data_IF_252767348972
#
_entry.id   IF_252767348972
#
_cell.length_a   1.000
_cell.length_b   1.000
_cell.length_c   1.000
_cell.angle_alpha   90.00
_cell.angle_beta   90.00
_cell.angle_gamma   90.00
#
_symmetry.space_group_name_H-M   'P 1'
#
loop_
_entity.id
_entity.type
_entity.pdbx_description
1 polymer ?
#
# COMPACT_ATOMS: atom_id res chain seq x y z
N UNK A 1 -60.09 -38.26 30.34
CA UNK A 1 -60.25 -38.36 29.15
C UNK A 1 -58.24 -37.78 28.72
N UNK A 2 -57.54 -38.50 28.91
CA UNK A 2 -56.22 -38.14 28.93
C UNK A 2 -55.81 -38.63 27.19
N UNK A 3 -55.40 -37.90 25.79
CA UNK A 3 -55.06 -38.50 25.18
C UNK A 3 -53.62 -38.79 24.78
N UNK A 4 -52.68 -39.55 24.96
CA UNK A 4 -51.82 -40.38 24.90
C UNK A 4 -50.95 -39.97 23.45
N UNK A 5 -50.56 -38.94 22.82
CA UNK A 5 -50.56 -38.62 21.63
C UNK A 5 -48.88 -39.35 21.68
N UNK A 6 -48.68 -40.82 20.74
CA UNK A 6 -47.37 -41.34 20.62
C UNK A 6 -46.97 -40.67 19.38
N UNK A 7 -45.88 -39.96 20.00
CA UNK A 7 -44.85 -39.60 18.75
C UNK A 7 -44.40 -41.07 18.39
N UNK A 8 -44.21 -41.04 17.02
CA UNK A 8 -43.45 -42.26 16.66
C UNK A 8 -41.98 -41.85 16.64
N UNK A 9 -41.18 -42.90 16.02
CA UNK A 9 -39.58 -42.39 15.97
C UNK A 9 -39.33 -42.04 15.02
N UNK A 10 -38.28 -40.67 15.30
CA UNK A 10 -38.05 -39.60 14.44
C UNK A 10 -36.80 -40.72 13.80
N UNK A 11 -36.99 -41.03 12.97
CA UNK A 11 -35.62 -42.10 11.90
C UNK A 11 -34.39 -41.18 11.71
N UNK A 12 -33.23 -41.39 11.73
CA UNK A 12 -31.55 -40.81 11.84
C UNK A 12 -32.13 -39.92 10.44
N UNK A 13 -32.66 -40.43 9.30
CA UNK A 13 -33.19 -39.70 8.12
C UNK A 13 -33.15 -38.40 8.24
N UNK A 14 -34.68 -38.22 9.07
CA UNK A 14 -35.15 -37.17 9.36
C UNK A 14 -34.58 -35.76 10.03
N UNK A 15 -33.36 -36.41 11.02
CA UNK A 15 -33.08 -35.39 11.55
C UNK A 15 -31.89 -34.89 10.84
N UNK A 16 -31.63 -35.55 9.70
CA UNK A 16 -30.42 -34.67 8.81
C UNK A 16 -31.24 -33.65 7.93
N UNK A 17 -32.13 -33.69 7.55
CA UNK A 17 -32.68 -32.67 6.85
C UNK A 17 -32.96 -31.66 7.45
N UNK A 18 -33.26 -31.37 9.01
CA UNK A 18 -33.27 -30.05 9.59
C UNK A 18 -31.65 -29.96 10.48
N UNK A 19 -30.82 -29.68 9.74
CA UNK A 19 -29.51 -29.75 9.93
C UNK A 19 -28.49 -29.56 9.10
N UNK A 20 -29.26 -29.38 8.22
CA UNK A 20 -27.65 -29.01 6.51
C UNK A 20 -27.03 -27.71 6.66
N UNK A 21 -26.15 -28.05 7.19
CA UNK A 21 -25.30 -27.04 7.40
C UNK A 21 -24.72 -25.95 5.78
N UNK A 22 -25.45 -25.40 5.69
CA UNK A 22 -24.74 -24.57 3.99
C UNK A 22 -23.75 -24.06 3.91
N UNK A 23 -22.87 -23.75 2.82
CA UNK A 23 -21.82 -23.23 2.54
C UNK A 23 -21.93 -22.04 3.61
N UNK A 24 -20.70 -21.43 4.21
CA UNK A 24 -20.72 -19.96 4.50
C UNK A 24 -20.77 -19.30 4.10
N UNK A 25 -21.83 -18.20 4.96
CA UNK A 25 -22.29 -17.20 4.26
C UNK A 25 -21.10 -16.05 4.18
N UNK A 26 -21.06 -15.85 2.50
CA UNK A 26 -20.54 -14.42 2.77
C UNK A 26 -21.15 -13.03 3.04
N UNK A 27 -20.25 -12.52 3.82
CA UNK A 27 -20.58 -11.29 4.62
C UNK A 27 -20.69 -9.77 3.70
N UNK A 28 -19.19 -9.83 2.83
CA UNK A 28 -19.06 -9.25 2.05
C UNK A 28 -19.82 -8.85 0.80
N UNK A 29 -20.43 -10.55 -0.19
CA UNK A 29 -20.87 -10.43 -0.85
C UNK A 29 -22.70 -9.87 -0.66
N UNK A 30 -22.91 -9.98 0.48
CA UNK A 30 -24.09 -9.72 0.52
C UNK A 30 -24.08 -7.96 0.74
N UNK A 31 -23.02 -7.95 1.86
CA UNK A 31 -23.15 -6.16 1.76
C UNK A 31 -22.81 -5.15 0.55
N UNK A 32 -22.29 -6.24 -0.60
CA UNK A 32 -22.39 -5.46 -2.20
C UNK A 32 -23.74 -5.25 -2.70
N UNK A 33 -24.50 -6.81 -2.42
CA UNK A 33 -25.80 -6.69 -2.81
C UNK A 33 -26.89 -5.42 -2.39
N UNK A 34 -26.71 -5.26 -1.00
CA UNK A 34 -27.36 -4.24 -0.15
C UNK A 34 -27.01 -3.21 -0.49
N UNK A 35 -26.18 -2.78 -1.30
CA UNK A 35 -25.54 -1.38 -1.79
C UNK A 35 -25.19 -0.56 -0.37
N UNK A 36 -24.46 -1.24 0.47
CA UNK A 36 -23.81 -1.20 1.23
C UNK A 36 -22.09 -0.55 0.71
N UNK A 37 -21.76 0.60 1.51
CA UNK A 37 -20.26 1.31 1.25
C UNK A 37 -19.71 0.18 2.08
N UNK A 38 -18.56 -0.47 1.97
CA UNK A 38 -17.84 -1.05 2.25
C UNK A 38 -15.97 -0.32 2.67
N UNK A 39 -15.35 -0.10 3.15
CA UNK A 39 -14.10 0.90 3.43
C UNK A 39 -12.72 -0.66 3.59
N UNK A 40 -11.65 -0.58 3.13
CA UNK A 40 -10.93 -1.91 3.05
C UNK A 40 -9.44 -0.94 2.87
N UNK A 41 -8.47 -2.04 3.11
CA UNK A 41 -7.27 -1.99 3.42
C UNK A 41 -6.56 -3.07 2.87
N UNK A 42 -5.44 -2.61 1.80
CA UNK A 42 -4.97 -3.75 0.78
C UNK A 42 -3.74 -4.15 2.11
N UNK A 43 -3.49 -5.13 1.90
CA UNK A 43 -2.37 -6.03 2.90
C UNK A 43 -1.60 -6.92 1.70
N UNK A 44 -0.17 -6.52 2.13
CA UNK A 44 0.87 -6.72 1.27
C UNK A 44 2.02 -6.93 1.83
N UNK A 45 2.07 -6.89 3.13
CA UNK A 45 3.24 -7.38 4.46
C UNK A 45 3.64 -8.93 4.29
N UNK A 46 2.55 -9.64 3.84
CA UNK A 46 2.78 -11.16 3.43
C UNK A 46 2.79 -11.74 4.97
N UNK A 47 2.18 -11.05 5.86
CA UNK A 47 2.15 -11.97 7.41
C UNK A 47 1.34 -11.89 7.69
N UNK A 48 0.87 -13.13 8.89
CA UNK A 48 -0.71 -13.29 9.69
C UNK A 48 -0.11 -12.05 10.80
N UNK A 49 0.76 -11.75 11.72
CA UNK A 49 0.78 -10.95 12.14
C UNK A 49 0.23 -9.39 12.06
N UNK A 50 1.15 -9.01 10.77
CA UNK A 50 0.40 -8.04 10.54
C UNK A 50 -0.61 -7.66 9.95
N UNK A 51 -1.48 -8.75 9.21
CA UNK A 51 -2.99 -8.97 8.86
C UNK A 51 -3.74 -9.01 10.23
N UNK A 52 -3.19 -9.35 11.01
CA UNK A 52 -3.57 -9.29 12.90
C UNK A 52 -3.98 -7.75 13.03
N UNK A 53 -2.92 -7.39 13.32
CA UNK A 53 -2.80 -5.39 13.34
C UNK A 53 -4.03 -4.65 12.45
N UNK A 54 -3.73 -5.38 11.23
CA UNK A 54 -4.57 -4.81 10.43
C UNK A 54 -5.81 -5.04 10.75
N UNK A 55 -6.28 -6.36 11.21
CA UNK A 55 -7.83 -6.72 11.30
C UNK A 55 -8.14 -5.82 12.51
N UNK A 56 -7.31 -5.50 13.46
CA UNK A 56 -8.05 -4.71 14.66
C UNK A 56 -8.43 -3.16 14.36
N UNK A 57 -7.90 -2.61 13.35
CA UNK A 57 -7.54 -1.39 13.00
C UNK A 57 -9.61 -1.08 12.45
N UNK A 58 -10.28 -1.94 12.17
CA UNK A 58 -11.64 -1.13 11.98
C UNK A 58 -12.34 -1.12 10.56
N UNK A 59 -11.11 -1.70 9.92
CA UNK A 59 -11.70 -1.87 8.23
C UNK A 59 -12.45 -2.81 8.10
N UNK A 60 -13.69 -2.43 7.04
CA UNK A 60 -14.78 -3.77 6.78
C UNK A 60 -14.82 -5.38 6.13
N UNK A 61 -12.99 -4.89 5.34
CA UNK A 61 -12.44 -6.10 4.30
C UNK A 61 -10.54 -5.48 4.29
N UNK A 62 -10.14 -6.54 3.78
CA UNK A 62 -9.19 -6.82 4.24
C UNK A 62 -8.76 -7.54 2.64
N UNK A 63 -7.75 -6.83 2.27
CA UNK A 63 -7.31 -7.44 0.69
C UNK A 63 -5.96 -7.99 0.80
N UNK A 64 -5.91 -9.48 0.80
CA UNK A 64 -4.41 -10.28 0.89
C UNK A 64 -4.12 -10.60 -0.70
N UNK A 65 -2.91 -9.61 -0.72
CA UNK A 65 -2.72 -9.20 -2.27
C UNK A 65 -1.66 -10.51 -2.84
N UNK A 66 -2.22 -11.50 -4.18
CA UNK A 66 -1.30 -12.40 -4.35
C UNK A 66 -0.61 -12.23 -5.56
N UNK A 67 -0.88 -10.96 -5.73
CA UNK A 67 -0.24 -10.23 -7.91
C UNK A 67 1.03 -9.46 -7.74
N UNK A 68 0.96 -8.49 -6.02
CA UNK A 68 2.45 -7.79 -5.88
C UNK A 68 3.00 -7.99 -5.03
N UNK A 69 2.39 -8.15 -3.71
CA UNK A 69 3.13 -8.92 -2.46
C UNK A 69 3.65 -10.11 -2.98
N UNK A 70 4.82 -10.43 -1.91
CA UNK A 70 5.57 -11.81 -1.92
C UNK A 70 4.57 -12.92 -0.91
N UNK A 71 3.22 -13.36 -1.35
CA UNK A 71 2.16 -13.88 -1.65
C UNK A 71 2.60 -15.60 -1.98
N UNK A 72 2.44 -16.49 -1.57
CA UNK A 72 1.59 -17.57 -2.02
C UNK A 72 0.44 -17.96 -1.44
N UNK A 73 -0.01 -19.04 -1.80
CA UNK A 73 -1.30 -19.42 -1.16
C UNK A 73 -1.17 -20.37 0.13
N UNK A 74 0.14 -20.25 0.68
CA UNK A 74 0.02 -20.56 1.90
C UNK A 74 -0.07 -19.46 2.91
N UNK A 75 0.63 -18.67 2.18
CA UNK A 75 0.85 -17.37 2.91
C UNK A 75 -0.68 -17.21 3.29
N UNK A 76 -1.05 -16.22 1.68
CA UNK A 76 -2.22 -15.63 1.76
C UNK A 76 -3.22 -16.97 3.29
N UNK A 77 -3.17 -17.92 2.96
CA UNK A 77 -4.17 -18.66 3.71
C UNK A 77 -4.12 -18.17 5.37
N UNK A 78 -2.70 -18.11 5.85
CA UNK A 78 -2.17 -17.86 7.19
C UNK A 78 -2.78 -16.56 7.84
N UNK A 79 -3.02 -15.57 6.48
CA UNK A 79 -3.35 -14.01 6.69
C UNK A 79 -5.19 -14.09 7.08
N UNK A 80 -5.33 -14.72 6.11
CA UNK A 80 -7.07 -15.02 6.07
C UNK A 80 -7.74 -15.56 7.39
N UNK A 81 -6.81 -16.42 7.84
CA UNK A 81 -7.61 -17.39 8.82
C UNK A 81 -7.48 -16.55 10.09
N UNK A 82 -6.37 -15.47 10.50
CA UNK A 82 -6.18 -14.64 11.10
C UNK A 82 -7.62 -13.28 10.85
N UNK A 83 -7.61 -13.01 9.59
CA UNK A 83 -8.98 -12.05 9.47
C UNK A 83 -10.39 -12.67 9.87
N UNK A 84 -10.22 -13.76 9.56
CA UNK A 84 -11.72 -14.50 9.73
C UNK A 84 -11.95 -14.60 11.30
N UNK A 85 -11.02 -14.33 11.87
CA UNK A 85 -11.15 -13.93 13.78
C UNK A 85 -11.89 -13.03 14.07
N UNK A 86 -11.09 -12.28 13.20
CA UNK A 86 -12.07 -10.74 13.86
C UNK A 86 -13.29 -10.29 12.83
N UNK A 87 -13.53 -8.67 13.04
CA UNK A 87 -15.00 -8.14 12.28
C UNK A 87 -14.76 -7.96 11.03
N UNK A 88 -13.50 -7.62 10.60
CA UNK A 88 -13.03 -7.82 8.65
C UNK A 88 -13.24 -8.98 8.49
N UNK A 89 -13.75 -8.43 6.53
CA UNK A 89 -13.95 -9.84 5.49
C UNK A 89 -12.91 -9.35 4.90
N UNK A 90 -12.21 -11.35 4.81
CA UNK A 90 -10.73 -11.56 3.93
C UNK A 90 -11.49 -11.40 2.55
N UNK A 91 -10.53 -10.62 1.44
CA UNK A 91 -10.63 -11.09 0.14
C UNK A 91 -8.91 -11.51 -0.08
N UNK A 92 -8.60 -11.99 -1.50
CA UNK A 92 -7.83 -12.29 -1.86
C UNK A 92 -7.90 -11.68 -3.50
N UNK A 93 -6.58 -10.98 -3.79
CA UNK A 93 -6.46 -10.87 -5.14
C UNK A 93 -5.11 -11.87 -5.98
N UNK A 94 -5.62 -12.75 -7.13
CA UNK A 94 -5.00 -13.44 -7.32
C UNK A 94 -3.64 -12.92 -8.16
N UNK A 95 -2.48 -13.77 -8.96
CA UNK A 95 -1.82 -13.38 -9.55
C UNK A 95 -2.12 -13.31 -11.02
N UNK A 96 -3.24 -13.96 -11.13
CA UNK A 96 -3.42 -14.13 -12.44
C UNK A 96 -5.24 -14.85 -12.62
N UNK A 97 -6.03 -14.72 -13.91
CA UNK A 97 -7.61 -15.03 -13.56
C UNK A 97 -7.25 -16.68 -14.31
N UNK A 98 -6.74 -17.72 -13.84
CA UNK A 98 -6.04 -18.76 -14.43
C UNK A 98 -7.30 -20.19 -13.66
N UNK A 99 -8.11 -20.79 -14.24
CA UNK A 99 -9.29 -21.61 -12.96
C UNK A 99 -8.41 -22.71 -12.58
N UNK A 100 -7.58 -23.26 -12.96
CA UNK A 100 -6.61 -23.81 -11.73
C UNK A 100 -6.35 -22.97 -10.84
N UNK A 101 -6.00 -22.62 -10.64
CA UNK A 101 -5.48 -21.00 -9.86
C UNK A 101 -6.80 -20.71 -8.86
N UNK A 102 -7.77 -20.23 -9.31
CA UNK A 102 -9.26 -19.66 -9.09
C UNK A 102 -9.03 -21.17 -8.05
N UNK A 103 -9.49 -22.30 -8.57
CA UNK A 103 -9.94 -23.60 -7.83
C UNK A 103 -9.21 -23.86 -6.33
N UNK A 104 -7.23 -23.68 -6.72
CA UNK A 104 -7.06 -23.61 -5.17
C UNK A 104 -7.36 -22.29 -4.26
N UNK A 105 -7.54 -21.59 -4.81
CA UNK A 105 -7.81 -19.99 -3.95
C UNK A 105 -9.23 -20.67 -3.01
N UNK A 106 -10.10 -20.58 -4.03
CA UNK A 106 -11.40 -21.42 -3.31
C UNK A 106 -11.67 -22.67 -2.36
N UNK A 107 -10.60 -23.37 -2.78
CA UNK A 107 -10.24 -24.84 -1.93
C UNK A 107 -9.73 -24.62 -0.34
N UNK A 108 -8.82 -23.69 -0.34
CA UNK A 108 -8.65 -22.71 0.38
C UNK A 108 -9.66 -22.08 1.40
N UNK A 109 -11.09 -21.74 0.97
CA UNK A 109 -12.12 -21.35 1.50
C UNK A 109 -12.38 -19.82 1.63
N UNK A 110 -11.35 -19.48 0.24
CA UNK A 110 -11.66 -18.19 0.06
C UNK A 110 -12.48 -17.79 -0.57
N UNK A 111 -14.04 -17.11 0.21
CA UNK A 111 -15.12 -16.25 -1.24
C UNK A 111 -15.12 -15.62 -1.41
N UNK A 112 -14.24 -14.39 -1.70
CA UNK A 112 -14.12 -12.79 -2.34
C UNK A 112 -13.41 -12.89 -2.78
N UNK A 113 -12.99 -12.87 -4.29
CA UNK A 113 -11.95 -13.00 -5.39
C UNK A 113 -11.90 -11.60 -6.08
N UNK A 114 -10.31 -11.26 -6.08
CA UNK A 114 -10.21 -10.41 -7.01
C UNK A 114 -8.99 -10.44 -8.14
N UNK A 115 -9.90 -10.64 -9.74
CA UNK A 115 -9.13 -10.95 -10.34
C UNK A 115 -8.20 -9.89 -11.22
N UNK A 116 -7.39 -9.47 -11.63
CA UNK A 116 -6.40 -8.62 -12.20
C UNK A 116 -6.65 -8.62 -13.79
N UNK A 117 -6.39 -7.58 -14.28
CA UNK A 117 -6.56 -7.43 -15.89
C UNK A 117 -7.52 -8.21 -16.80
N UNK A 118 -8.39 -7.88 -16.33
CA UNK A 118 -9.57 -8.35 -17.47
C UNK A 118 -10.17 -7.56 -18.53
N UNK A 119 -9.80 -7.65 -19.44
CA UNK A 119 -9.93 -6.74 -20.88
C UNK A 119 -11.21 -7.19 -22.10
N UNK A 120 -11.90 -8.19 -21.83
CA UNK A 120 -12.57 -8.72 -22.31
C UNK A 120 -14.10 -9.41 -21.75
N UNK A 121 -14.92 -9.31 -22.74
CA UNK A 121 -16.03 -9.85 -21.98
C UNK A 121 -15.76 -11.38 -21.81
N UNK A 122 -15.72 -12.21 -22.89
CA UNK A 122 -15.13 -13.65 -22.66
C UNK A 122 -14.32 -14.01 -21.62
N UNK A 123 -13.83 -12.84 -21.33
CA UNK A 123 -12.12 -13.49 -20.10
C UNK A 123 -13.22 -13.92 -19.26
N UNK A 124 -14.27 -12.33 -18.52
CA UNK A 124 -15.11 -12.78 -17.39
C UNK A 124 -16.11 -13.62 -17.20
N UNK A 125 -16.87 -14.06 -18.97
CA UNK A 125 -17.56 -15.03 -18.78
C UNK A 125 -16.68 -16.74 -18.31
N UNK A 126 -15.26 -16.99 -18.77
CA UNK A 126 -14.76 -17.41 -18.30
C UNK A 126 -14.17 -17.63 -16.60
N UNK A 127 -14.14 -16.46 -16.59
CA UNK A 127 -14.11 -16.18 -14.81
C UNK A 127 -15.30 -16.63 -13.88
N UNK A 128 -16.23 -16.15 -14.26
CA UNK A 128 -17.65 -16.48 -13.61
C UNK A 128 -18.02 -18.48 -13.96
N UNK A 129 -17.61 -19.10 -15.31
CA UNK A 129 -17.66 -20.60 -15.08
C UNK A 129 -16.73 -21.24 -13.91
N UNK A 130 -15.34 -20.16 -14.15
CA UNK A 130 -14.48 -21.15 -13.11
C UNK A 130 -14.23 -21.34 -11.86
N UNK A 131 -15.31 -20.09 -11.21
CA UNK A 131 -15.94 -19.95 -9.97
C UNK A 131 -16.80 -21.04 -9.28
N UNK A 132 -18.10 -21.26 -10.97
CA UNK A 132 -19.07 -22.65 -10.46
C UNK A 132 -18.56 -24.55 -10.79
N UNK A 133 -19.51 -24.73 -10.25
CA UNK A 133 -19.14 -25.84 -10.56
C UNK A 133 -20.04 -26.51 -11.62
N UNK A 134 -19.40 -27.55 -12.36
CA UNK A 134 -20.99 -28.58 -13.05
C UNK A 134 -21.96 -28.80 -12.95
N UNK A 135 -22.88 -28.49 -13.74
CA UNK A 135 -22.69 -28.34 -14.49
C UNK A 135 -22.89 -26.94 -15.15
N UNK A 136 -23.19 -26.03 -14.52
CA UNK A 136 -23.01 -24.15 -14.46
C UNK A 136 -21.74 -23.96 -14.96
N UNK A 137 -20.35 -24.31 -13.98
CA UNK A 137 -19.02 -23.83 -14.41
C UNK A 137 -18.78 -24.65 -14.77
N UNK A 138 -17.06 -24.43 -14.89
CA UNK A 138 -16.01 -25.73 -14.73
C UNK A 138 -15.15 -25.89 -13.51
N UNK A 139 -15.18 -25.47 -12.17
CA UNK A 139 -14.93 -25.84 -10.89
C UNK A 139 -14.97 -27.13 -11.06
N UNK A 140 -13.29 -27.55 -10.31
CA UNK A 140 -13.31 -28.71 -10.15
C UNK A 140 -13.79 -29.52 -9.11
N UNK A 141 -15.03 -30.79 -8.79
CA UNK A 141 -15.24 -30.76 -7.78
C UNK A 141 -13.83 -31.74 -6.65
N UNK A 142 -13.29 -31.18 -5.52
CA UNK A 142 -12.70 -31.70 -4.88
C UNK A 142 -12.98 -31.48 -3.67
N UNK A 143 -14.01 -30.94 -2.88
CA UNK A 143 -14.25 -30.20 -1.54
C UNK A 143 -13.84 -30.67 0.05
N UNK A 144 -14.12 -31.74 -0.83
CA UNK A 144 -14.09 -32.83 0.53
C UNK A 144 -13.06 -32.74 1.40
N UNK A 145 -11.81 -32.68 0.66
CA UNK A 145 -10.19 -32.53 1.60
C UNK A 145 -9.76 -31.11 1.55
N UNK A 146 -10.57 -30.05 1.11
CA UNK A 146 -10.14 -28.89 1.25
C UNK A 146 -10.98 -28.12 2.62
N UNK A 147 -10.62 -27.16 3.35
CA UNK A 147 -10.96 -26.20 3.51
C UNK A 147 -12.03 -25.83 3.37
N UNK A 148 -12.56 -25.27 2.64
CA UNK A 148 -14.05 -24.69 1.94
C UNK A 148 -15.17 -25.09 2.96
N UNK A 149 -14.86 -26.89 2.62
CA UNK A 149 -16.03 -27.83 2.80
C UNK A 149 -16.07 -27.94 4.56
N UNK A 150 -14.70 -27.20 5.25
CA UNK A 150 -14.28 -27.53 6.84
C UNK A 150 -13.98 -29.03 6.49
N UNK A 151 -13.65 -29.77 5.79
CA UNK A 151 -12.84 -31.25 5.32
C UNK A 151 -14.22 -32.30 5.26
N UNK A 152 -15.07 -31.42 4.67
CA UNK A 152 -16.43 -32.84 4.30
C UNK A 152 -17.15 -32.33 5.73
N UNK A 153 -17.19 -31.56 6.60
CA UNK A 153 -18.27 -31.07 7.25
C UNK A 153 -19.16 -30.45 7.57
N UNK A 154 -19.02 -29.82 6.15
CA UNK A 154 -19.98 -29.03 5.59
C UNK A 154 -21.21 -30.18 3.98
N UNK A 155 -22.39 -30.91 4.68
CA UNK A 155 -22.69 -31.98 3.76
C UNK A 155 -23.28 -31.32 2.05
N UNK A 156 -23.96 -30.01 2.76
CA UNK A 156 -24.78 -29.33 1.12
C UNK A 156 -23.64 -28.51 0.32
N UNK A 157 -22.36 -28.42 1.11
CA UNK A 157 -21.28 -27.12 0.48
C UNK A 157 -21.55 -27.35 -1.28
N UNK A 158 -21.60 -28.40 -2.06
CA UNK A 158 -21.40 -28.56 -3.33
C UNK A 158 -22.48 -27.86 -4.02
N UNK A 159 -23.68 -27.60 -3.04
CA UNK A 159 -25.10 -27.66 -3.86
C UNK A 159 -25.40 -25.85 -3.63
N UNK A 160 -24.11 -25.09 -2.59
CA UNK A 160 -24.83 -24.03 -1.36
C UNK A 160 -23.51 -22.81 -1.81
N UNK A 161 -22.65 -23.73 -2.10
CA UNK A 161 -21.06 -22.68 -2.33
C UNK A 161 -21.42 -21.52 -3.39
N UNK A 162 -21.50 -22.11 -4.44
CA UNK A 162 -21.85 -21.14 -5.68
C UNK A 162 -22.67 -19.46 -5.19
N UNK A 163 -23.45 -19.61 -4.59
CA UNK A 163 -24.26 -18.67 -4.31
C UNK A 163 -23.58 -17.77 -3.00
N UNK A 164 -22.16 -18.00 -2.69
CA UNK A 164 -21.36 -17.52 -1.66
C UNK A 164 -20.67 -17.16 -2.16
N UNK A 165 -20.39 -17.44 -3.55
CA UNK A 165 -18.80 -17.38 -3.85
C UNK A 165 -18.72 -15.26 -4.54
N UNK A 166 -18.17 -14.54 -4.48
CA UNK A 166 -17.77 -13.05 -4.71
C UNK A 166 -16.60 -13.40 -6.12
N UNK A 167 -17.10 -13.12 -7.25
CA UNK A 167 -15.83 -12.53 -8.24
C UNK A 167 -16.35 -11.49 -8.44
N UNK A 168 -14.89 -10.24 -8.34
CA UNK A 168 -14.34 -9.18 -8.94
C UNK A 168 -14.07 -9.34 -9.87
N UNK A 169 -13.78 -8.61 -10.80
CA UNK A 169 -13.12 -8.24 -11.50
C UNK A 169 -12.71 -7.06 -11.81
N UNK A 170 -11.17 -6.82 -12.58
CA UNK A 170 -10.25 -5.65 -12.30
C UNK A 170 -10.50 -5.40 -13.74
N UNK A 171 -10.36 -4.23 -13.90
CA UNK A 171 -10.11 -3.33 -15.31
C UNK A 171 -9.45 -1.96 -14.77
N UNK A 172 -8.41 -2.32 -15.89
CA UNK A 172 -7.07 -1.33 -15.24
C UNK A 172 -6.51 -0.96 -16.53
N UNK A 173 -6.74 -1.44 -17.64
CA UNK A 173 -6.33 -0.82 -18.72
C UNK A 173 -7.21 -0.34 -20.02
N UNK A 174 -6.99 0.39 -21.17
CA UNK A 174 -7.56 0.87 -21.98
C UNK A 174 -8.58 -0.12 -22.67
N UNK A 175 -8.21 -1.44 -23.03
CA UNK A 175 -8.73 -2.51 -23.24
C UNK A 175 -10.03 -3.00 -22.64
N UNK A 176 -9.47 -3.34 -21.44
CA UNK A 176 -10.80 -3.42 -20.25
C UNK A 176 -11.64 -2.49 -20.26
N UNK A 177 -11.44 -1.20 -20.16
CA UNK A 177 -12.49 0.24 -20.30
C UNK A 177 -13.31 0.58 -21.50
N UNK A 178 -12.31 -0.14 -22.90
CA UNK A 178 -13.14 -0.06 -23.99
C UNK A 178 -14.32 -1.66 -24.07
N UNK A 179 -13.98 -2.42 -23.18
CA UNK A 179 -15.11 -4.14 -23.43
C UNK A 179 -15.53 -4.10 -21.75
N UNK A 180 -16.10 -2.66 -21.12
CA UNK A 180 -16.25 -2.92 -19.71
C UNK A 180 -17.63 -3.30 -20.00
N UNK A 181 -18.76 -2.53 -21.12
CA UNK A 181 -20.36 -2.74 -21.04
C UNK A 181 -20.67 -4.01 -21.14
N UNK A 182 -19.65 -5.01 -22.19
CA UNK A 182 -19.60 -6.12 -22.30
C UNK A 182 -19.74 -7.44 -21.15
N UNK A 183 -18.44 -6.36 -20.27
CA UNK A 183 -18.16 -7.12 -18.94
C UNK A 183 -19.17 -6.73 -17.58
N UNK A 184 -20.20 -5.96 -17.58
CA UNK A 184 -20.91 -5.67 -16.88
C UNK A 184 -22.27 -6.54 -17.13
N UNK A 185 -22.43 -6.95 -18.38
CA UNK A 185 -23.73 -7.66 -18.98
C UNK A 185 -23.20 -9.04 -18.35
N UNK A 186 -22.33 -9.82 -17.83
CA UNK A 186 -21.69 -10.81 -17.71
C UNK A 186 -21.82 -11.55 -15.79
N UNK A 187 -21.97 -12.67 -15.54
CA UNK A 187 -22.48 -12.79 -14.02
C UNK A 187 -21.77 -12.49 -12.83
N UNK A 188 -20.73 -11.74 -13.41
CA UNK A 188 -19.63 -11.02 -11.84
C UNK A 188 -20.19 -10.29 -11.00
N UNK A 189 -20.07 -10.12 -9.81
CA UNK A 189 -20.45 -9.10 -8.74
C UNK A 189 -19.83 -8.25 -8.86
N UNK A 190 -18.94 -7.67 -9.12
CA UNK A 190 -18.77 -5.63 -9.34
C UNK A 190 -17.42 -6.12 -10.16
N UNK A 191 -16.97 -4.69 -10.18
CA UNK A 191 -15.50 -4.14 -11.39
C UNK A 191 -15.10 -3.53 -10.26
N UNK A 192 -13.43 -3.71 -10.44
CA UNK A 192 -12.95 -3.06 -9.61
C UNK A 192 -11.92 -1.75 -10.38
N UNK A 193 -11.73 -0.96 -10.64
CA UNK A 193 -11.05 -0.21 -11.48
C UNK A 193 -9.84 0.24 -10.85
N UNK A 194 -8.88 0.02 -11.69
CA UNK A 194 -6.78 0.00 -10.84
C UNK A 194 -6.47 1.33 -11.54
N UNK A 195 -6.39 2.67 -11.01
CA UNK A 195 -6.21 3.69 -11.15
C UNK A 195 -4.70 4.11 -11.90
N UNK A 196 -3.41 2.90 -11.27
CA UNK A 196 -2.08 3.55 -11.35
C UNK A 196 -1.63 2.76 -12.99
N UNK A 197 -2.05 1.32 -13.51
CA UNK A 197 -2.04 0.59 -14.05
C UNK A 197 -2.96 1.42 -15.33
N UNK A 198 -3.75 1.88 -15.12
CA UNK A 198 -4.83 2.73 -15.75
C UNK A 198 -4.00 3.52 -16.34
N UNK A 199 -3.60 4.77 -15.47
CA UNK A 199 -3.03 5.94 -15.83
C UNK A 199 -1.27 5.29 -16.45
N UNK A 200 -0.94 3.96 -16.16
CA UNK A 200 -0.10 3.82 -17.19
C UNK A 200 0.26 3.30 -18.40
N UNK A 201 -1.39 2.85 -19.11
CA UNK A 201 -1.80 2.32 -20.16
C UNK A 201 -1.94 3.92 -21.07
N UNK A 202 -2.64 4.62 -19.87
CA UNK A 202 -3.20 5.81 -20.71
C UNK A 202 -2.09 6.78 -21.10
N UNK A 203 -0.66 6.14 -20.72
CA UNK A 203 0.27 7.53 -21.05
C UNK A 203 1.22 8.50 -20.04
N UNK A 204 0.01 8.42 -19.01
CA UNK A 204 0.68 8.69 -17.58
C UNK A 204 0.69 7.81 -16.30
N UNK A 205 2.04 7.40 -16.73
CA UNK A 205 2.95 6.50 -15.52
C UNK A 205 2.66 7.26 -14.68
N UNK A 206 2.79 6.87 -12.68
CA UNK A 206 3.25 7.31 -12.01
C UNK A 206 1.79 8.09 -11.70
N UNK A 207 0.94 8.81 -12.42
CA UNK A 207 0.42 9.87 -12.33
C UNK A 207 -1.29 9.69 -12.54
N UNK A 208 -1.88 8.50 -11.28
CA UNK A 208 -3.26 7.90 -11.11
C UNK A 208 -4.40 8.95 -11.13
N UNK A 209 -3.61 10.46 -10.46
CA UNK A 209 -4.47 11.41 -10.28
C UNK A 209 -4.34 12.22 -11.60
N UNK A 210 -3.58 12.52 -12.72
CA UNK A 210 -3.90 12.73 -13.92
C UNK A 210 -5.65 13.25 -14.47
N UNK A 211 -6.24 14.09 -14.94
CA UNK A 211 -7.18 14.64 -14.83
C UNK A 211 -8.33 13.48 -16.09
N UNK A 212 -7.43 13.23 -16.84
CA UNK A 212 -8.26 12.48 -18.06
C UNK A 212 -8.22 11.03 -17.86
N UNK A 213 -7.24 10.12 -16.01
CA UNK A 213 -7.58 8.97 -15.46
C UNK A 213 -8.56 9.62 -14.43
N UNK A 214 -8.39 10.28 -13.81
CA UNK A 214 -9.60 10.76 -13.15
C UNK A 214 -10.94 10.50 -13.41
N UNK A 215 -11.28 11.30 -14.83
CA UNK A 215 -12.39 10.95 -15.76
C UNK A 215 -13.10 9.77 -16.04
N UNK A 216 -11.65 8.46 -16.46
CA UNK A 216 -11.83 7.69 -16.97
C UNK A 216 -12.60 6.59 -15.90
N UNK A 217 -11.77 6.82 -14.86
CA UNK A 217 -12.49 6.18 -13.63
C UNK A 217 -13.40 6.34 -13.02
N UNK A 218 -13.88 7.81 -12.64
CA UNK A 218 -14.94 7.60 -12.25
C UNK A 218 -16.30 7.92 -13.46
N UNK A 219 -16.08 7.71 -14.88
CA UNK A 219 -17.09 7.36 -15.87
C UNK A 219 -17.31 5.85 -15.59
N UNK A 220 -16.18 4.84 -15.31
CA UNK A 220 -16.29 3.21 -15.42
C UNK A 220 -17.05 3.08 -14.13
N UNK A 221 -17.16 3.92 -13.00
CA UNK A 221 -17.78 3.77 -11.30
C UNK A 221 -18.94 3.66 -11.60
N UNK A 222 -19.28 5.11 -12.72
CA UNK A 222 -20.63 5.33 -13.06
C UNK A 222 -21.34 4.13 -13.47
N UNK A 223 -20.78 3.67 -14.35
CA UNK A 223 -21.12 2.44 -15.86
C UNK A 223 -21.75 1.64 -15.03
N UNK A 224 -20.39 0.88 -14.06
CA UNK A 224 -21.04 -0.53 -13.34
C UNK A 224 -21.94 -0.11 -12.38
N UNK A 225 -21.96 0.88 -11.72
CA UNK A 225 -23.12 1.25 -10.72
C UNK A 225 -25.01 1.18 -11.12
N UNK A 226 -24.62 1.71 -12.77
CA UNK A 226 -25.66 2.01 -13.41
C UNK A 226 -26.21 0.48 -13.91
N UNK A 227 -25.02 -0.18 -14.17
CA UNK A 227 -25.36 -1.47 -15.00
C UNK A 227 -25.92 -2.55 -13.63
N UNK A 228 -26.20 -2.03 -12.67
CA UNK A 228 -26.63 -2.68 -10.77
C UNK A 228 -25.20 -3.75 -10.21
N UNK A 229 -24.30 -3.54 -11.02
CA UNK A 229 -23.03 -4.12 -10.09
C UNK A 229 -22.62 -3.77 -9.30
N UNK A 230 -21.07 -4.01 -8.27
CA UNK A 230 -20.64 -3.21 -7.45
C UNK A 230 -19.41 -3.09 -8.26
N UNK A 231 -19.15 -1.41 -7.70
CA UNK A 231 -18.19 -0.46 -7.92
C UNK A 231 -16.98 -0.23 -7.11
N UNK A 232 -15.64 -1.00 -7.45
CA UNK A 232 -14.47 -0.48 -6.11
C UNK A 232 -13.62 -0.05 -6.79
N UNK A 233 -12.70 0.68 -6.20
CA UNK A 233 -11.32 1.45 -6.45
C UNK A 233 -10.32 0.77 -5.41
N UNK A 234 -9.02 1.43 -5.72
CA UNK A 234 -7.73 1.73 -4.32
C UNK A 234 -7.29 3.22 -4.79
N UNK A 235 -7.75 3.85 -3.67
CA UNK A 235 -7.39 5.51 -4.03
C UNK A 235 -6.68 5.61 -2.48
N UNK A 236 -5.69 6.64 -2.22
CA UNK A 236 -5.30 7.49 -1.08
C UNK A 236 -5.81 8.80 -0.82
N UNK A 237 -6.25 9.21 -1.85
CA UNK A 237 -6.69 10.71 -1.80
C UNK A 237 -8.13 10.75 -1.45
N UNK A 238 -8.96 11.42 -0.48
CA UNK A 238 -10.17 11.02 0.00
C UNK A 238 -11.40 11.84 -0.55
N UNK A 239 -10.95 12.74 -1.90
CA UNK A 239 -11.56 13.66 -2.41
C UNK A 239 -12.44 12.66 -3.72
N UNK A 240 -10.96 11.86 -4.32
CA UNK A 240 -11.82 10.28 -5.18
C UNK A 240 -12.69 9.42 -4.49
N UNK A 241 -12.00 9.45 -3.08
CA UNK A 241 -12.84 8.09 -2.54
C UNK A 241 -14.05 8.80 -1.93
N UNK A 242 -14.56 10.19 -1.52
CA UNK A 242 -15.58 10.54 -1.63
C UNK A 242 -16.47 10.94 -3.34
N UNK A 243 -15.59 10.96 -4.14
CA UNK A 243 -16.41 11.41 -5.76
C UNK A 243 -16.68 9.87 -6.14
N UNK A 244 -16.38 8.35 -5.70
CA UNK A 244 -16.38 7.82 -6.28
C UNK A 244 -17.72 7.20 -5.33
N UNK A 245 -17.79 6.78 -3.81
CA UNK A 245 -18.93 6.74 -3.34
C UNK A 245 -20.14 7.48 -3.55
N UNK A 246 -19.95 8.88 -3.81
CA UNK A 246 -21.42 9.59 -4.27
C UNK A 246 -21.75 9.15 -5.65
N UNK A 247 -20.79 8.52 -6.58
CA UNK A 247 -21.19 7.91 -7.74
C UNK A 247 -21.92 6.45 -7.24
N UNK A 248 -21.86 6.20 -6.18
CA UNK A 248 -22.79 4.50 -5.90
C UNK A 248 -21.31 3.51 -5.74
N UNK A 249 -20.44 3.73 -5.29
CA UNK A 249 -19.29 2.56 -5.51
C UNK A 249 -19.34 1.71 -3.78
N UNK A 250 -18.83 1.19 -3.52
CA UNK A 250 -19.75 0.13 -2.52
C UNK A 250 -18.57 -0.68 -2.25
N UNK A 251 -17.19 -0.25 -2.54
CA UNK A 251 -15.96 -1.36 -1.85
C UNK A 251 -14.83 -0.30 -2.31
N UNK A 252 -14.57 0.68 -1.25
CA UNK A 252 -13.38 1.56 -1.42
C UNK A 252 -11.94 1.22 -0.34
N UNK A 253 -10.93 0.84 -1.00
CA UNK A 253 -9.57 0.27 -0.48
C UNK A 253 -9.18 1.95 -0.28
N UNK A 254 -9.16 2.11 1.10
CA UNK A 254 -8.38 3.93 1.37
C UNK A 254 -7.18 3.13 1.31
N UNK A 255 -6.38 2.08 2.36
CA UNK A 255 -5.06 2.55 2.32
C UNK A 255 -4.35 1.27 2.28
N UNK A 256 -2.86 1.19 2.13
CA UNK A 256 -1.87 -0.63 1.93
C UNK A 256 -0.78 -0.13 2.79
N UNK A 257 -1.27 -1.32 3.81
CA UNK A 257 -0.58 -1.46 5.01
C UNK A 257 0.79 -1.43 5.16
N UNK A 258 1.69 -2.16 3.32
CA UNK A 258 3.21 -1.82 3.23
C UNK A 258 4.06 -0.05 3.36
N UNK A 259 2.48 0.57 2.49
CA UNK A 259 2.93 2.14 2.59
C UNK A 259 2.84 2.85 4.15
N UNK A 260 1.58 2.50 4.49
CA UNK A 260 1.59 3.07 5.69
C UNK A 260 2.77 2.73 6.97
N UNK A 261 2.97 1.43 6.97
CA UNK A 261 3.87 0.51 8.18
C UNK A 261 5.70 1.97 7.70
N UNK A 262 5.85 1.86 6.16
CA UNK A 262 7.04 2.10 5.59
C UNK A 262 7.16 3.85 5.97
N UNK A 263 6.24 4.27 5.81
CA UNK A 263 5.96 5.74 6.20
C UNK A 263 6.22 6.27 7.57
N UNK A 264 5.72 5.39 8.57
CA UNK A 264 5.37 5.35 9.96
C UNK A 264 7.40 5.26 10.68
N UNK A 265 8.08 3.95 9.96
CA UNK A 265 9.08 4.05 10.66
C UNK A 265 10.14 4.66 10.03
N UNK A 266 9.96 5.14 8.58
CA UNK A 266 10.78 6.34 8.18
C UNK A 266 10.52 7.71 8.84
N UNK A 267 9.22 8.41 9.32
CA UNK A 267 9.33 9.06 9.60
C UNK A 267 9.54 9.05 11.46
N UNK A 268 9.68 8.26 12.09
CA UNK A 268 10.11 7.94 13.26
C UNK A 268 11.85 7.78 13.43
N UNK A 269 12.30 7.35 12.28
CA UNK A 269 13.78 7.18 12.15
C UNK A 269 14.08 8.29 11.86
N UNK A 270 13.51 9.81 11.14
CA UNK A 270 13.54 10.72 10.80
C UNK A 270 13.45 11.41 12.70
N UNK A 271 12.66 11.66 12.50
CA UNK A 271 12.82 12.34 14.36
C UNK A 271 13.97 11.87 14.87
N UNK A 272 13.90 10.12 15.16
CA UNK A 272 14.83 10.17 16.50
C UNK A 272 16.17 10.68 15.69
N UNK A 273 16.65 10.64 14.13
CA UNK A 273 18.05 10.83 14.19
C UNK A 273 18.13 12.67 14.13
N UNK A 274 17.08 13.55 14.33
CA UNK A 274 17.22 14.72 14.95
C UNK A 274 17.51 15.09 16.12
N UNK A 275 17.54 13.82 17.21
CA UNK A 275 17.51 14.39 18.45
C UNK A 275 18.90 14.06 18.80
N UNK A 276 19.67 13.81 17.30
CA UNK A 276 21.24 13.42 18.00
C UNK A 276 22.00 15.27 17.72
N UNK A 277 23.13 15.09 18.63
CA UNK A 277 23.61 16.45 18.14
C UNK A 277 24.47 16.64 17.05
N UNK A 278 24.08 17.96 16.29
CA UNK A 278 25.21 18.13 15.11
C UNK A 278 26.66 17.64 15.43
N UNK A 279 26.99 17.73 14.66
CA UNK A 279 28.82 17.07 14.53
C UNK A 279 29.76 18.14 14.31
N UNK A 280 30.17 18.89 15.33
CA UNK A 280 31.16 20.22 15.07
C UNK A 280 32.53 19.95 15.30
N UNK A 281 33.49 20.52 13.99
CA UNK A 281 34.63 20.55 14.63
C UNK A 281 35.13 22.34 14.65
N UNK A 282 36.18 22.11 15.61
CA UNK A 282 36.70 23.52 15.50
C UNK A 282 37.93 23.61 15.11
N UNK A 283 38.63 24.72 13.73
CA UNK A 283 39.97 24.37 13.68
C UNK A 283 40.43 25.73 13.75
N UNK A 284 41.71 26.12 13.69
CA UNK A 284 42.20 27.15 13.45
C UNK A 284 43.15 27.48 12.27
N UNK A 285 43.69 28.54 11.88
CA UNK A 285 44.43 28.97 10.53
C UNK A 285 45.09 30.08 10.83
N UNK A 286 46.66 30.15 11.14
CA UNK A 286 47.37 31.34 11.62
C UNK A 286 47.31 32.02 10.12
N UNK A 287 47.26 33.60 10.65
CA UNK A 287 47.25 33.85 9.14
C UNK A 287 47.16 35.69 9.10
N UNK A 288 48.17 36.29 8.94
CA UNK A 288 47.89 38.26 8.87
C UNK A 288 46.53 38.67 8.13
N UNK A 289 46.00 37.59 6.85
CA UNK A 289 44.93 38.04 5.85
C UNK A 289 43.73 37.03 6.68
N UNK A 290 43.85 37.02 8.13
CA UNK A 290 42.21 36.07 8.12
C UNK A 290 41.29 36.94 7.91
N UNK A 291 40.99 37.96 8.15
CA UNK A 291 39.95 38.88 7.49
C UNK A 291 38.71 38.72 5.92
N UNK A 292 40.55 38.53 5.35
CA UNK A 292 40.38 39.16 3.82
C UNK A 292 39.96 37.39 3.89
N UNK A 293 40.35 36.07 4.09
CA UNK A 293 39.82 34.95 3.85
C UNK A 293 38.08 34.25 4.65
N UNK A 294 37.95 35.11 5.52
CA UNK A 294 36.61 35.21 5.83
C UNK A 294 35.63 35.97 4.98
N UNK A 295 35.80 36.93 4.43
CA UNK A 295 35.31 37.60 3.28
C UNK A 295 35.30 36.90 2.21
N UNK A 296 35.96 36.15 1.72
CA UNK A 296 36.18 35.70 0.70
C UNK A 296 35.26 34.32 0.85
N UNK A 297 35.30 33.52 1.44
CA UNK A 297 34.53 32.38 1.80
C UNK A 297 33.31 32.74 1.76
N UNK A 298 32.95 33.91 2.77
CA UNK A 298 31.43 33.93 2.20
C UNK A 298 31.03 34.99 1.28
N UNK A 299 31.82 35.37 0.34
CA UNK A 299 31.00 35.98 -0.70
C UNK A 299 31.08 34.81 -1.96
N UNK A 300 32.30 33.59 -1.69
CA UNK A 300 31.96 32.62 -2.64
C UNK A 300 30.69 31.90 -2.60
N UNK A 301 30.35 31.63 -1.44
CA UNK A 301 29.37 31.10 -0.86
C UNK A 301 28.00 31.83 -0.91
N UNK A 302 27.90 33.05 -0.92
CA UNK A 302 26.60 33.94 -0.60
C UNK A 302 25.73 33.47 -2.39
N UNK A 303 25.99 32.67 -2.99
CA UNK A 303 25.15 32.32 -4.28
C UNK A 303 24.57 30.93 -4.20
N UNK A 304 24.87 29.89 -2.98
CA UNK A 304 24.73 28.91 -2.53
C UNK A 304 23.52 28.08 -1.07
N UNK A 305 24.16 29.69 -0.60
CA UNK A 305 23.86 29.08 1.10
C UNK A 305 23.53 31.15 1.77
N UNK A 306 22.90 30.56 2.79
CA UNK A 306 22.39 31.96 3.35
C UNK A 306 24.05 32.46 4.34
N UNK A 307 23.85 33.48 4.14
CA UNK A 307 25.51 34.16 4.65
C UNK A 307 25.50 35.47 5.07
N UNK A 308 26.09 35.67 6.38
CA UNK A 308 25.97 36.83 7.35
C UNK A 308 27.81 37.10 7.16
N UNK A 309 28.13 38.48 7.25
CA UNK A 309 29.64 38.63 7.68
C UNK A 309 29.75 39.67 7.82
N UNK A 310 30.98 40.33 8.75
CA UNK A 310 31.61 41.17 8.42
C UNK A 310 33.20 40.97 8.44
N UNK A 311 34.18 42.33 8.77
CA UNK A 311 35.65 41.93 8.96
C UNK A 311 36.51 41.20 9.88
N UNK A 312 35.33 40.61 10.72
CA UNK A 312 35.67 39.89 11.74
C UNK A 312 34.87 38.82 12.14
N UNK A 313 33.79 38.69 11.87
CA UNK A 313 32.81 37.17 11.75
C UNK A 313 32.03 37.34 10.79
N UNK A 314 31.78 35.61 10.32
CA UNK A 314 31.36 35.48 9.24
C UNK A 314 30.41 33.89 9.34
N UNK A 315 29.59 33.80 9.03
CA UNK A 315 28.48 32.83 9.18
C UNK A 315 28.10 32.31 7.46
N UNK A 316 28.32 30.77 7.41
CA UNK A 316 27.37 30.14 6.46
C UNK A 316 26.96 29.11 6.49
N UNK A 317 25.28 29.07 6.21
CA UNK A 317 24.04 28.28 6.49
C UNK A 317 23.74 27.40 5.18
N UNK A 318 23.73 26.19 5.13
CA UNK A 318 23.15 25.39 3.83
C UNK A 318 22.03 24.85 4.06
N UNK A 319 21.45 24.40 3.21
CA UNK A 319 19.78 23.93 3.73
C UNK A 319 19.80 22.51 3.68
N UNK A 320 20.62 21.91 3.61
CA UNK A 320 21.42 20.67 3.90
C UNK A 320 21.61 20.29 5.03
N UNK A 321 21.93 21.56 6.00
CA UNK A 321 22.08 21.19 7.78
C UNK A 321 23.91 21.17 8.09
N UNK A 322 24.89 21.94 6.37
CA UNK A 322 26.06 22.19 6.74
C UNK A 322 26.43 23.36 7.25
N UNK A 323 27.10 23.90 7.89
CA UNK A 323 27.80 25.34 8.48
C UNK A 323 29.19 25.36 8.12
N UNK A 324 29.31 26.82 8.49
CA UNK A 324 30.93 27.56 8.55
C UNK A 324 30.63 28.67 9.56
N UNK A 325 30.97 28.60 10.85
CA UNK A 325 30.47 29.97 11.83
C UNK A 325 32.46 30.00 12.00
N UNK A 326 33.15 31.69 11.49
CA UNK A 326 34.39 32.23 11.64
C UNK A 326 34.22 33.42 12.41
N UNK A 327 35.42 33.29 12.52
CA UNK A 327 35.70 34.72 13.60
C UNK A 327 37.52 34.57 12.92
N UNK A 328 37.86 36.15 13.09
CA UNK A 328 38.88 36.76 12.15
C UNK A 328 39.51 37.67 13.09
N UNK A 329 41.08 37.32 13.55
CA UNK A 329 42.05 37.77 14.18
C UNK A 329 42.61 38.74 13.47
N UNK A 330 43.90 39.70 13.91
CA UNK A 330 44.99 40.32 13.20
C UNK A 330 46.07 38.48 13.15
N UNK A 331 45.57 37.51 13.85
CA UNK A 331 46.91 36.61 13.38
C UNK A 331 46.42 35.24 13.14
N UNK A 332 45.20 34.93 13.64
CA UNK A 332 44.03 33.87 12.95
C UNK A 332 42.95 33.99 12.58
N UNK A 333 42.84 33.17 11.94
CA UNK A 333 41.34 32.83 11.85
C UNK A 333 40.88 31.81 12.19
N UNK A 334 40.00 31.56 13.74
CA UNK A 334 38.88 30.64 13.84
C UNK A 334 37.94 29.85 13.20
N UNK A 335 37.67 28.80 13.11
CA UNK A 335 36.80 28.36 11.96
C UNK A 335 35.95 27.33 12.80
N UNK A 336 34.74 27.44 12.87
CA UNK A 336 33.32 26.03 13.78
C UNK A 336 32.90 25.32 12.49
N UNK A 337 33.41 24.44 12.12
CA UNK A 337 32.34 23.21 10.79
C UNK A 337 31.47 22.73 11.06
N UNK A 338 30.77 22.86 10.86
CA UNK A 338 28.93 21.86 11.65
C UNK A 338 28.39 21.15 10.13
N UNK A 339 28.29 19.96 10.74
CA UNK A 339 27.12 19.20 10.05
C UNK A 339 26.34 18.80 10.99
N UNK A 340 25.52 18.16 10.19
CA UNK A 340 23.93 17.38 10.77
C UNK A 340 24.84 16.01 11.79
N UNK A 341 24.09 15.49 13.05
CA UNK A 341 24.47 14.55 13.30
C UNK A 341 25.54 13.04 12.60
N UNK A 342 24.66 13.07 11.47
CA UNK A 342 25.37 12.04 10.53
C UNK A 342 25.84 12.37 9.37
N UNK A 343 25.95 13.78 9.09
CA UNK A 343 26.65 14.29 8.35
C UNK A 343 28.05 13.89 8.09
N UNK A 344 28.85 14.18 6.73
CA UNK A 344 30.46 13.74 7.09
C UNK A 344 31.56 14.67 6.80
N UNK A 345 31.16 15.04 8.70
CA UNK A 345 32.52 16.39 9.17
C UNK A 345 33.62 16.13 8.69
N UNK A 346 33.80 15.13 8.06
CA UNK A 346 35.92 15.11 7.63
C UNK A 346 35.57 15.68 6.00
N UNK A 347 34.79 14.89 5.44
CA UNK A 347 34.97 15.63 3.85
C UNK A 347 33.81 17.20 3.90
N UNK A 348 33.71 17.74 4.80
CA UNK A 348 32.93 18.84 4.99
C UNK A 348 34.54 19.72 5.55
N UNK A 349 35.33 19.49 6.59
CA UNK A 349 36.37 19.93 6.80
C UNK A 349 37.37 20.21 5.28
N UNK A 350 37.76 18.99 4.61
CA UNK A 350 38.30 18.76 3.30
C UNK A 350 37.70 19.85 2.41
N UNK A 351 36.52 20.40 2.24
CA UNK A 351 35.73 21.31 1.27
C UNK A 351 36.44 22.11 1.86
N UNK A 352 35.79 22.80 2.71
CA UNK A 352 36.55 24.24 3.43
C UNK A 352 38.21 24.94 3.55
N UNK A 353 38.70 23.47 3.52
CA UNK A 353 40.30 23.74 3.62
C UNK A 353 40.75 24.07 2.01
N UNK A 354 39.90 23.20 1.37
CA UNK A 354 40.34 23.12 -0.32
C UNK A 354 39.96 24.85 -0.87
N UNK A 355 39.34 25.46 -0.67
CA UNK A 355 38.78 26.52 -0.79
C UNK A 355 39.67 27.83 0.13
N UNK A 356 39.57 27.89 1.08
CA UNK A 356 40.81 28.22 2.07
C UNK A 356 42.40 28.68 1.06
N UNK A 357 43.15 27.30 0.52
CA UNK A 357 44.13 26.94 0.01
C UNK A 357 44.18 27.49 -1.33
N UNK A 358 42.74 27.52 -1.82
CA UNK A 358 42.39 28.10 -3.24
C UNK A 358 43.08 30.02 -3.01
N UNK A 359 42.04 30.56 -2.15
CA UNK A 359 42.49 31.77 -1.87
C UNK A 359 43.59 31.88 -1.00
N UNK A 360 44.42 31.49 -0.89
CA UNK A 360 45.76 31.75 0.01
C UNK A 360 46.87 31.58 -0.99
N UNK A 361 46.99 31.18 -2.41
CA UNK A 361 47.53 31.26 -3.14
C UNK A 361 49.08 31.06 -3.40
N UNK A 362 49.79 30.75 -2.29
CA UNK A 362 51.12 30.19 -2.08
C UNK A 362 51.45 30.40 -0.48
N UNK A 363 50.49 31.04 0.61
CA UNK A 363 50.80 31.06 2.04
C UNK A 363 50.18 29.73 2.37
N UNK A 364 51.11 29.00 3.16
CA UNK A 364 50.73 27.18 3.77
C UNK A 364 49.74 27.85 4.95
N UNK A 365 48.60 27.13 4.87
CA UNK A 365 47.28 28.23 5.83
C UNK A 365 46.34 26.93 5.66
N UNK A 366 46.72 25.92 6.39
CA UNK A 366 46.01 24.88 6.32
C UNK A 366 45.14 25.10 8.22
N UNK A 367 43.96 25.13 7.69
CA UNK A 367 43.50 25.09 9.56
C UNK A 367 43.87 23.59 10.20
N UNK A 368 44.52 23.59 11.40
CA UNK A 368 44.56 22.73 12.40
C UNK A 368 43.09 22.50 13.42
N UNK A 369 42.39 21.83 12.64
CA UNK A 369 41.64 21.18 13.23
C UNK A 369 41.49 20.59 15.07
N UNK A 370 41.63 20.96 15.76
CA UNK A 370 41.10 20.34 17.35
C UNK A 370 40.71 19.05 17.59
N UNK A 371 41.40 18.23 18.05
CA UNK A 371 40.79 16.92 18.32
C UNK A 371 39.86 16.65 18.93
N UNK A 372 38.54 15.93 18.34
CA UNK A 372 37.13 15.74 18.59
C UNK A 372 36.91 15.46 19.72
N UNK A 373 36.37 16.21 21.06
CA UNK A 373 36.07 15.85 22.25
C UNK A 373 34.80 14.87 21.66
N UNK A 374 35.04 12.96 21.90
CA UNK A 374 33.93 12.54 21.65
C UNK A 374 32.53 12.49 22.49
#
# INVERSE_FOLDING_TARGET
MLISARLGPLTFASLKREFAMPAPTNRFKIALKEKRPQMGCWIGLASPYAAEISATAGFDWLLVDGEHAPNDLRSILEQVRVIEASDSIPLARLPIGETWLIKQYLDAGIQSLLVPMVETKDQAEELVRAVRYPPIGSRGVGSSLARASMFAAIDDYLTTADDQICLIVQVENRAGMAALDGILETEVDGVFIGPADLAADMGHIGQAGHPEVKAAVLDAIKRTVAAGKAAGILTTDPEMQRQCLDLGATFVATDIDVTRFASAIRTSAQKALSLLPDQTASGRMTSANSSKYLQQLCKHWSHKAEVEFNETHGRINFSDGKSVEMSATQDYLSIVATTRARGDLEHWKQIIEQHLLRFAFREDCTPIWDQSSS
#
